data_IF_157326822363
#
_entry.id   IF_157326822363
#
_cell.length_a   1.000
_cell.length_b   1.000
_cell.length_c   1.000
_cell.angle_alpha   90.00
_cell.angle_beta   90.00
_cell.angle_gamma   90.00
#
_symmetry.space_group_name_H-M   'P 1'
#
loop_
_entity.id
_entity.type
_entity.pdbx_description
1 polymer ?
#
# COMPACT_ATOMS: atom_id res chain seq x y z
N UNK A 1 15.83 -17.78 -3.86
CA UNK A 1 14.81 -17.09 -3.40
C UNK A 1 15.45 -15.27 -3.52
N UNK A 2 16.55 -15.18 -2.82
CA UNK A 2 17.45 -13.71 -2.12
C UNK A 2 18.06 -13.30 -3.62
N UNK A 3 18.47 -14.23 -4.21
CA UNK A 3 18.95 -13.44 -6.10
C UNK A 3 18.15 -12.99 -6.50
N UNK A 4 16.35 -13.53 -6.66
CA UNK A 4 15.83 -13.08 -7.61
C UNK A 4 15.30 -11.58 -7.17
N UNK A 5 15.54 -11.45 -5.85
CA UNK A 5 15.28 -10.09 -5.17
C UNK A 5 16.32 -8.86 -5.30
N UNK A 6 17.19 -9.66 -5.17
CA UNK A 6 18.78 -8.79 -6.02
C UNK A 6 18.37 -8.18 -7.30
N UNK A 7 18.00 -9.18 -8.00
CA UNK A 7 18.05 -9.13 -9.69
C UNK A 7 16.92 -7.47 -9.74
N UNK A 8 16.23 -6.99 -8.83
CA UNK A 8 14.82 -6.11 -8.85
C UNK A 8 15.82 -4.80 -9.26
N UNK A 9 16.90 -4.48 -9.00
CA UNK A 9 17.79 -3.71 -9.92
C UNK A 9 17.65 -2.18 -9.41
N UNK A 10 16.79 -1.67 -8.51
CA UNK A 10 16.27 -0.39 -8.11
C UNK A 10 16.35 -0.68 -6.56
N UNK A 11 16.21 0.14 -5.51
CA UNK A 11 15.41 0.14 -4.01
C UNK A 11 13.55 0.28 -4.60
N UNK A 12 13.34 1.18 -5.36
CA UNK A 12 12.16 1.36 -5.52
C UNK A 12 11.30 0.28 -6.60
N UNK A 13 11.94 -0.39 -7.05
CA UNK A 13 11.75 -1.90 -7.27
C UNK A 13 11.45 -2.68 -6.07
N UNK A 14 12.53 -2.72 -5.19
CA UNK A 14 12.85 -3.61 -3.67
C UNK A 14 11.54 -3.13 -2.90
N UNK A 15 10.98 -2.27 -2.66
CA UNK A 15 10.39 -1.81 -1.83
C UNK A 15 8.99 -1.75 -1.77
N UNK A 16 8.28 -1.92 -3.86
CA UNK A 16 7.15 -1.89 -4.07
C UNK A 16 6.97 -3.47 -4.41
N UNK A 17 7.89 -4.09 -4.80
CA UNK A 17 7.53 -5.83 -4.59
C UNK A 17 7.74 -5.98 -3.10
N UNK A 18 7.88 -5.54 -1.93
CA UNK A 18 8.03 -5.82 -0.50
C UNK A 18 6.43 -6.02 -0.41
N UNK A 19 6.06 -4.73 -1.17
CA UNK A 19 5.02 -3.86 -0.07
C UNK A 19 3.68 -4.84 -0.69
N UNK A 20 3.82 -4.99 -2.13
CA UNK A 20 2.95 -6.15 -2.83
C UNK A 20 2.63 -7.64 -2.08
N UNK A 21 3.70 -8.33 -2.13
CA UNK A 21 3.83 -9.28 -1.78
C UNK A 21 3.35 -9.31 -0.09
N UNK A 22 3.54 -8.17 0.77
CA UNK A 22 3.52 -8.36 2.31
C UNK A 22 1.50 -8.24 2.13
N UNK A 23 0.98 -7.31 1.16
CA UNK A 23 -0.56 -7.29 0.94
C UNK A 23 -0.75 -8.32 0.57
N UNK A 24 -0.50 -9.14 -0.26
CA UNK A 24 -0.56 -10.77 -0.92
C UNK A 24 -0.76 -11.65 0.74
N UNK A 25 0.03 -11.48 1.49
CA UNK A 25 0.22 -12.35 2.98
C UNK A 25 -1.34 -12.14 3.88
N UNK A 26 -1.32 -10.37 3.51
CA UNK A 26 -2.56 -9.76 4.51
C UNK A 26 -4.00 -10.11 3.07
N UNK A 27 -4.00 -10.80 2.62
CA UNK A 27 -4.92 -11.29 1.63
C UNK A 27 -5.81 -10.58 0.85
N UNK A 28 -5.04 -9.11 0.10
CA UNK A 28 -5.34 -8.59 -1.04
C UNK A 28 -4.67 -9.28 -2.27
N UNK A 29 -5.94 -9.39 -3.26
CA UNK A 29 -5.80 -10.39 -4.37
C UNK A 29 -6.39 -9.83 -5.66
N UNK A 30 -6.94 -8.98 -5.49
CA UNK A 30 -7.43 -7.20 -6.71
C UNK A 30 -6.82 -5.88 -6.75
N UNK A 31 -5.92 -5.54 -7.35
CA UNK A 31 -4.89 -4.08 -7.45
C UNK A 31 -5.62 -3.56 -9.03
N UNK A 32 -6.58 -2.43 -8.46
CA UNK A 32 -7.25 -1.73 -9.41
C UNK A 32 -5.76 -0.50 -9.75
N UNK A 33 -5.54 -0.51 -11.17
CA UNK A 33 -4.46 0.67 -11.52
C UNK A 33 -4.81 1.94 -12.48
N UNK A 34 -4.63 2.94 -12.31
CA UNK A 34 -4.74 4.25 -13.11
C UNK A 34 -2.91 4.25 -13.58
N UNK A 35 -3.45 4.55 -14.95
CA UNK A 35 -1.84 4.74 -15.56
C UNK A 35 -1.18 5.62 -15.18
N UNK A 36 0.44 6.08 -14.81
CA UNK A 36 1.19 6.88 -14.45
C UNK A 36 2.79 6.59 -14.41
N UNK A 37 3.01 8.04 -14.67
CA UNK A 37 5.01 7.15 -14.15
C UNK A 37 5.15 7.08 -13.02
N UNK A 38 4.83 8.39 -12.41
CA UNK A 38 5.33 8.23 -10.24
C UNK A 38 4.46 6.98 -10.05
N UNK A 39 3.52 5.80 -10.25
CA UNK A 39 3.39 4.93 -9.64
C UNK A 39 4.03 3.61 -10.59
N UNK A 40 4.75 3.81 -11.47
CA UNK A 40 5.51 2.60 -12.53
C UNK A 40 5.91 1.95 -11.03
N UNK A 41 7.04 2.00 -10.44
CA UNK A 41 7.58 0.93 -8.98
C UNK A 41 6.55 0.21 -8.78
N UNK A 42 5.18 1.01 -8.48
CA UNK A 42 3.78 0.01 -7.47
C UNK A 42 3.45 -0.75 -8.72
N UNK A 43 2.96 -0.42 -9.91
CA UNK A 43 2.34 -0.64 -10.93
C UNK A 43 3.12 -1.96 -11.53
N UNK A 44 4.55 -2.05 -11.69
CA UNK A 44 5.57 -3.16 -12.47
C UNK A 44 5.41 -4.17 -11.38
N UNK A 45 5.62 -3.77 -10.12
CA UNK A 45 5.44 -4.82 -8.57
C UNK A 45 4.43 -5.44 -8.70
N UNK A 46 2.71 -5.20 -8.64
CA UNK A 46 2.11 -5.75 -8.84
C UNK A 46 1.75 -6.63 -10.20
N UNK A 47 2.28 -6.00 -11.01
CA UNK A 47 1.95 -6.51 -12.91
C UNK A 47 2.66 -8.32 -12.39
N UNK A 48 4.10 -7.93 -11.68
CA UNK A 48 4.97 -9.19 -11.51
C UNK A 48 4.95 -10.25 -10.50
N UNK A 49 3.45 -10.04 -10.08
CA UNK A 49 3.51 -10.80 -8.49
C UNK A 49 2.24 -11.68 -9.16
N UNK A 50 2.09 -13.47 -9.03
CA UNK A 50 1.25 -14.05 -9.53
C UNK A 50 0.55 -14.24 -8.77
N UNK A 51 -0.19 -13.80 -7.60
CA UNK A 51 -1.01 -14.11 -7.12
C UNK A 51 -1.65 -12.93 -7.21
N UNK A 52 -1.66 -11.65 -7.52
CA UNK A 52 -2.36 -10.12 -8.15
C UNK A 52 -2.73 -10.85 -9.08
N UNK A 53 -4.49 -10.04 -9.19
CA UNK A 53 -5.06 -9.50 -10.60
C UNK A 53 -5.51 -8.34 -10.46
N UNK A 54 -4.42 -7.90 -11.66
CA UNK A 54 -4.27 -6.34 -11.98
C UNK A 54 -5.78 -6.26 -12.48
N UNK A 55 -6.83 -5.06 -12.27
CA UNK A 55 -7.55 -4.16 -13.12
C UNK A 55 -7.02 -3.20 -13.53
N UNK A 56 -7.24 -2.77 -14.76
CA UNK A 56 -6.90 -1.09 -15.47
C UNK A 56 -8.11 -0.15 -15.85
N UNK A 57 -8.01 0.99 -15.16
CA UNK A 57 -8.75 1.99 -15.55
C UNK A 57 -8.42 3.10 -15.61
N UNK A 58 -8.86 4.04 -16.83
CA UNK A 58 -8.03 5.37 -17.02
C UNK A 58 -8.51 6.60 -16.26
N UNK A 59 -10.00 6.27 -15.54
CA UNK A 59 -10.60 7.56 -14.53
C UNK A 59 -10.33 7.06 -13.50
N UNK A 60 -9.51 7.51 -12.66
CA UNK A 60 -9.22 7.46 -11.36
C UNK A 60 -10.06 7.28 -10.25
N UNK A 61 -11.34 8.87 -10.49
CA UNK A 61 -12.87 8.24 -9.83
C UNK A 61 -13.28 7.04 -10.04
N UNK A 62 -13.52 6.37 -11.58
CA UNK A 62 -14.17 5.39 -11.78
C UNK A 62 -13.21 4.17 -11.20
N UNK A 63 -12.36 3.97 -11.09
CA UNK A 63 -11.19 3.21 -10.51
C UNK A 63 -11.32 3.12 -9.25
N UNK A 64 -11.63 3.95 -7.99
CA UNK A 64 -11.75 3.95 -6.83
C UNK A 64 -13.08 3.11 -6.70
N UNK A 65 -14.26 3.13 -7.50
CA UNK A 65 -15.36 2.56 -7.14
C UNK A 65 -15.74 1.32 -7.74
N UNK A 66 -14.79 0.81 -8.75
CA UNK A 66 -14.30 -0.69 -9.33
C UNK A 66 -13.88 -1.06 -8.44
N UNK A 67 -13.10 -0.09 -7.57
CA UNK A 67 -11.84 -1.24 -6.22
C UNK A 67 -13.05 -1.26 -5.17
N UNK A 68 -14.05 -0.33 -4.42
CA UNK A 68 -14.88 -0.46 -4.03
C UNK A 68 -15.88 -1.59 -4.32
N UNK A 69 -16.64 -1.81 -4.99
CA UNK A 69 -17.31 -2.90 -5.69
C UNK A 69 -16.98 -3.66 -5.76
N UNK A 70 -14.98 -4.18 -6.20
CA UNK A 70 -14.54 -5.43 -6.43
C UNK A 70 -14.63 -6.00 -4.48
N UNK A 71 -14.25 -5.13 -3.81
CA UNK A 71 -14.05 -5.36 -2.12
C UNK A 71 -15.29 -6.05 -1.49
N UNK A 72 -16.24 -5.15 -2.09
CA UNK A 72 -17.30 -5.52 -1.50
C UNK A 72 -18.02 -6.93 -1.69
N UNK A 73 -17.62 -7.06 -3.40
CA UNK A 73 -18.14 -8.82 -3.43
C UNK A 73 -17.27 -9.45 -3.37
N UNK A 74 -15.93 -9.02 -3.22
CA UNK A 74 -15.05 -10.69 -2.94
C UNK A 74 -14.93 -11.02 -1.29
N UNK A 75 -15.39 -9.59 -0.44
CA UNK A 75 -15.81 -9.68 1.22
C UNK A 75 -14.10 -9.69 1.86
N UNK A 76 -13.12 -9.21 0.74
CA UNK A 76 -11.89 -8.91 0.96
C UNK A 76 -11.33 -7.51 0.34
N UNK A 77 -9.77 -7.17 1.43
CA UNK A 77 -9.02 -5.80 0.47
C UNK A 77 -8.69 -5.80 -0.43
N UNK A 78 -8.94 -4.53 -1.04
CA UNK A 78 -8.50 -4.51 -2.60
C UNK A 78 -7.83 -3.18 -2.79
N UNK A 79 -6.84 -3.35 -3.59
CA UNK A 79 -5.77 -1.61 -3.42
C UNK A 79 -6.05 -1.25 -4.86
N UNK A 80 -5.55 -0.17 -4.63
CA UNK A 80 -5.56 0.98 -5.89
C UNK A 80 -4.58 1.50 -5.99
N UNK A 81 -3.70 1.66 -7.16
CA UNK A 81 -2.89 2.38 -7.30
C UNK A 81 -2.56 3.05 -8.31
N UNK A 82 -2.58 4.66 -7.86
CA UNK A 82 -2.47 5.86 -8.75
C UNK A 82 -1.37 7.02 -8.44
N UNK A 83 -1.16 7.78 -9.88
CA UNK A 83 -0.06 8.66 -9.29
C UNK A 83 -0.53 9.63 -8.82
N UNK A 84 0.53 10.80 -9.00
CA UNK A 84 0.52 11.56 -7.71
C UNK A 84 -0.52 12.98 -8.56
N UNK A 85 -0.63 13.84 -7.75
CA UNK A 85 -1.24 14.87 -7.92
C UNK A 85 -3.11 14.81 -8.04
N UNK A 86 -3.88 15.46 -9.21
CA UNK A 86 -5.07 15.47 -9.13
C UNK A 86 -5.76 13.57 -9.52
N UNK A 87 -4.69 12.78 -10.17
CA UNK A 87 -5.13 11.18 -9.29
C UNK A 87 -5.84 10.82 -8.54
N UNK A 88 -4.76 11.51 -7.47
CA UNK A 88 -4.82 11.04 -5.92
C UNK A 88 -6.59 11.68 -5.20
N UNK A 89 -6.91 13.32 -6.04
CA UNK A 89 -7.61 13.93 -5.65
C UNK A 89 -9.26 12.95 -6.35
N UNK A 90 -9.19 12.53 -7.36
CA UNK A 90 -10.20 11.78 -7.83
C UNK A 90 -10.44 10.67 -6.92
N UNK A 91 -9.81 10.41 -6.06
CA UNK A 91 -10.35 8.83 -5.43
C UNK A 91 -11.36 9.24 -4.24
N UNK A 92 -11.56 10.52 -3.66
CA UNK A 92 -11.84 10.65 -2.70
C UNK A 92 -13.02 10.38 -2.37
N UNK A 93 -14.02 10.31 -3.40
CA UNK A 93 -15.56 10.06 -3.35
C UNK A 93 -15.81 8.53 -2.94
N UNK A 94 -14.70 7.73 -3.58
CA UNK A 94 -14.52 6.13 -3.12
C UNK A 94 -14.38 5.80 -1.98
N UNK A 95 -13.45 6.66 -1.70
CA UNK A 95 -12.59 6.76 0.10
C UNK A 95 -14.36 7.37 0.98
N UNK A 96 -14.61 8.20 1.02
CA UNK A 96 -15.68 8.42 1.93
C UNK A 96 -16.90 7.42 1.66
N UNK A 97 -17.21 7.09 0.50
CA UNK A 97 -18.04 5.65 0.57
C UNK A 97 -17.40 4.67 1.53
N UNK A 98 -16.30 4.47 1.23
CA UNK A 98 -15.50 2.61 1.55
C UNK A 98 -15.44 3.11 3.34
N UNK A 99 -15.16 4.72 3.68
CA UNK A 99 -15.42 5.06 5.12
C UNK A 99 -16.83 4.76 5.66
N UNK A 100 -17.93 4.88 5.07
CA UNK A 100 -19.05 5.30 5.31
C UNK A 100 -19.58 3.90 5.91
N UNK A 101 -19.27 2.88 4.55
CA UNK A 101 -19.61 1.21 4.45
C UNK A 101 -18.69 0.22 5.05
N UNK A 102 -17.50 0.92 5.62
CA UNK A 102 -16.38 -0.23 6.58
C UNK A 102 -15.64 -0.70 5.62
N UNK A 103 -15.46 -0.67 3.78
CA UNK A 103 -14.59 -1.42 2.78
C UNK A 103 -13.83 -0.85 3.22
N UNK A 104 -12.68 -2.05 3.73
CA UNK A 104 -11.59 -2.64 3.17
C UNK A 104 -10.59 -2.31 2.10
N UNK A 105 -10.28 -0.77 1.44
CA UNK A 105 -9.72 -0.57 0.32
C UNK A 105 -8.24 0.48 0.95
N UNK A 106 -6.84 -0.28 0.30
CA UNK A 106 -5.67 0.17 0.20
C UNK A 106 -5.72 1.46 -1.07
N UNK A 107 -5.18 2.49 -0.49
CA UNK A 107 -4.82 3.47 -1.19
C UNK A 107 -3.41 3.45 -1.27
N UNK A 108 -2.78 3.10 -2.58
CA UNK A 108 -1.18 3.23 -2.82
C UNK A 108 -1.44 4.68 -3.95
N UNK A 109 -0.56 5.61 -3.34
CA UNK A 109 -0.49 6.72 -3.96
C UNK A 109 0.83 7.30 -4.21
N UNK A 110 1.15 7.14 -5.39
CA UNK A 110 3.10 8.19 -5.37
C UNK A 110 3.02 9.37 -5.56
N UNK A 111 3.95 9.79 -4.90
CA UNK A 111 4.53 11.13 -4.94
C UNK A 111 5.90 11.86 -5.55
N UNK A 112 6.00 12.72 -5.62
CA UNK A 112 7.19 13.18 -5.29
C UNK A 112 7.90 12.86 -4.56
N UNK A 113 9.28 13.02 -4.20
CA UNK A 113 9.97 13.36 -3.13
C UNK A 113 10.08 14.90 -2.58
N UNK A 114 10.71 14.69 -0.99
CA UNK A 114 10.08 16.07 -0.44
C UNK A 114 10.77 17.51 -1.05
N UNK A 115 11.79 17.06 -1.43
CA UNK A 115 12.68 18.25 -2.22
C UNK A 115 12.14 18.79 -3.22
N UNK A 116 10.93 18.15 -4.02
CA UNK A 116 10.16 18.25 -5.40
C UNK A 116 8.52 18.77 -4.40
N UNK A 117 8.02 18.69 -3.90
CA UNK A 117 7.06 19.74 -2.95
C UNK A 117 7.11 21.09 -2.89
N UNK A 118 5.77 21.58 -3.34
CA UNK A 118 6.20 23.27 -2.78
C UNK A 118 7.06 24.14 -4.06
N UNK A 119 7.79 23.40 -4.72
CA UNK A 119 8.45 24.19 -5.84
C UNK A 119 8.32 24.54 -6.99
N UNK A 120 7.05 23.87 -7.66
CA UNK A 120 7.01 24.16 -9.05
C UNK A 120 6.66 23.19 -9.81
N UNK A 121 7.26 21.49 -8.98
CA UNK A 121 7.34 20.80 -10.07
C UNK A 121 5.68 20.18 -10.67
N UNK A 122 5.79 19.55 -11.61
CA UNK A 122 5.14 19.51 -12.36
C UNK A 122 3.95 17.74 -11.42
N UNK A 123 2.96 18.20 -11.59
CA UNK A 123 1.45 17.49 -11.60
C UNK A 123 2.23 16.98 -9.49
N UNK A 124 2.61 17.61 -8.69
CA UNK A 124 2.99 17.90 -7.44
C UNK A 124 2.37 18.53 -6.74
N UNK A 125 1.29 17.99 -5.35
CA UNK A 125 0.64 18.83 -4.59
C UNK A 125 0.74 18.38 -3.52
N UNK A 126 0.23 18.99 -2.37
CA UNK A 126 -0.01 18.50 -1.00
C UNK A 126 -0.89 17.22 -1.04
N UNK A 127 -0.26 15.90 -0.92
CA UNK A 127 -0.67 14.56 -1.22
C UNK A 127 -1.21 14.14 0.97
N UNK A 128 -0.51 15.06 1.78
CA UNK A 128 -0.09 14.37 2.98
C UNK A 128 -2.00 14.40 3.87
N UNK A 129 -2.67 14.91 3.47
CA UNK A 129 -4.06 15.28 4.06
C UNK A 129 -5.05 15.13 3.55
N UNK A 130 -4.99 14.42 2.01
CA UNK A 130 -6.00 15.07 1.10
C UNK A 130 -7.37 14.45 0.84
N UNK A 131 -7.26 12.87 1.52
CA UNK A 131 -8.39 12.36 2.09
C UNK A 131 -8.94 12.63 3.49
N UNK A 132 -8.10 13.75 4.24
CA UNK A 132 -8.82 14.25 5.57
C UNK A 132 -8.85 13.45 6.69
N UNK A 133 -10.03 13.13 7.26
CA UNK A 133 -9.95 11.75 8.26
C UNK A 133 -11.18 10.79 7.84
N UNK A 134 -11.11 10.54 6.56
CA UNK A 134 -11.51 9.51 6.09
C UNK A 134 -11.25 8.15 6.42
N UNK A 135 -9.66 8.01 5.81
CA UNK A 135 -9.14 6.95 6.16
C UNK A 135 -8.96 6.51 7.27
N UNK A 136 -8.75 5.01 7.70
CA UNK A 136 -9.17 4.56 8.98
C UNK A 136 -7.47 4.68 9.37
N UNK A 137 -6.32 4.49 8.78
CA UNK A 137 -4.92 4.57 8.87
C UNK A 137 -4.62 5.36 7.67
N UNK A 138 -3.42 6.30 7.48
CA UNK A 138 -2.45 7.11 6.82
C UNK A 138 -1.39 6.94 7.27
N UNK A 139 -0.44 6.92 6.44
CA UNK A 139 0.99 7.31 6.54
C UNK A 139 1.78 7.60 5.22
N UNK A 140 2.63 8.82 5.45
CA UNK A 140 3.43 9.28 4.32
C UNK A 140 4.60 8.14 4.57
N UNK A 141 5.22 7.11 3.43
CA UNK A 141 6.12 6.17 3.47
C UNK A 141 7.40 7.21 2.63
N UNK A 142 8.74 7.94 3.55
CA UNK A 142 9.98 8.22 2.73
C UNK A 142 10.31 7.66 1.57
N UNK A 143 11.54 8.22 0.81
CA UNK A 143 11.88 7.91 0.05
C UNK A 143 12.65 6.97 0.10
N UNK A 144 12.52 5.60 -0.62
CA UNK A 144 13.42 4.13 -0.44
C UNK A 144 14.83 4.44 -0.41
N UNK A 145 15.33 3.74 0.40
CA UNK A 145 16.51 4.33 1.02
C UNK A 145 17.07 2.57 1.24
N UNK A 146 18.67 2.52 1.45
CA UNK A 146 19.53 1.60 1.65
C UNK A 146 19.57 1.39 3.38
N UNK A 147 19.49 2.70 4.12
CA UNK A 147 19.87 3.05 5.56
C UNK A 147 18.32 2.73 5.81
N UNK A 148 17.36 2.43 5.39
CA UNK A 148 15.92 2.15 6.20
C UNK A 148 15.73 0.70 6.12
N UNK A 149 15.96 0.16 7.07
CA UNK A 149 15.31 -1.54 7.53
C UNK A 149 14.30 -2.28 6.38
N UNK A 150 14.27 -2.77 5.46
CA UNK A 150 13.07 -3.44 5.13
C UNK A 150 11.74 -3.88 5.92
N UNK A 151 12.57 -4.45 7.07
CA UNK A 151 11.25 -5.00 7.99
C UNK A 151 10.57 -3.88 8.70
N UNK A 152 11.13 -2.68 8.93
CA UNK A 152 10.01 -1.55 8.91
C UNK A 152 9.29 -0.83 7.63
N UNK A 153 9.08 -1.22 6.99
CA UNK A 153 8.36 -1.09 5.95
C UNK A 153 7.14 -1.87 6.20
N UNK A 154 7.71 -3.31 6.17
CA UNK A 154 6.85 -4.58 5.94
C UNK A 154 5.74 -4.35 7.13
N UNK A 155 6.94 -3.88 8.42
CA UNK A 155 5.84 -3.70 9.79
C UNK A 155 4.99 -2.59 9.52
N UNK A 156 5.40 -1.44 8.66
CA UNK A 156 4.30 -0.33 8.18
C UNK A 156 3.14 -1.01 8.14
N UNK A 157 3.12 -1.32 6.92
CA UNK A 157 2.14 -2.40 6.29
C UNK A 157 0.99 -3.21 6.99
N UNK A 158 2.00 -3.94 7.94
CA UNK A 158 0.58 -4.91 8.72
C UNK A 158 0.03 -3.81 10.02
N UNK A 159 0.98 -2.41 10.73
CA UNK A 159 -0.07 -1.79 11.31
C UNK A 159 -0.82 -1.37 11.12
N UNK A 160 -0.75 -0.92 9.28
CA UNK A 160 -1.95 -0.32 8.79
C UNK A 160 -2.80 -1.56 8.81
N UNK A 161 -2.67 -2.69 8.43
CA UNK A 161 -3.70 -3.71 8.32
C UNK A 161 -4.36 -4.13 9.35
N UNK A 162 -3.80 -4.10 10.26
CA UNK A 162 -4.11 -4.24 11.70
C UNK A 162 -5.01 -3.18 12.28
N UNK A 163 -4.97 -1.58 11.67
CA UNK A 163 -5.92 -0.46 11.88
C UNK A 163 -6.72 -0.78 11.01
N UNK A 164 -6.83 -1.27 9.62
CA UNK A 164 -8.17 -1.71 9.22
C UNK A 164 -8.80 -2.82 9.24
N UNK A 165 -8.53 -3.87 10.55
CA UNK A 165 -8.76 -4.98 11.07
C UNK A 165 -9.96 -4.12 12.22
N UNK A 166 -9.03 -3.38 13.14
CA UNK A 166 -10.19 -2.87 13.92
C UNK A 166 -11.04 -1.64 13.67
N UNK A 167 -11.18 -1.15 12.76
CA UNK A 167 -11.95 -0.25 12.25
C UNK A 167 -11.88 -0.56 10.69
N UNK A 168 -12.92 -1.29 9.87
CA UNK A 168 -13.25 -1.32 8.91
C UNK A 168 -13.04 -0.06 8.15
N UNK A 169 -12.29 0.03 7.01
CA UNK A 169 -12.14 1.11 6.10
C UNK A 169 -11.15 1.62 5.04
N UNK A 170 -10.89 2.80 4.46
CA UNK A 170 -9.96 2.63 3.88
C UNK A 170 -8.50 3.09 4.22
N UNK A 171 -7.13 2.33 4.03
CA UNK A 171 -6.16 2.75 4.60
C UNK A 171 -5.26 3.46 3.20
N UNK A 172 -4.63 4.74 3.75
CA UNK A 172 -3.77 5.41 2.39
C UNK A 172 -2.50 5.14 2.84
N UNK A 173 -1.54 5.22 2.16
CA UNK A 173 -0.19 4.83 2.11
C UNK A 173 0.67 5.35 1.32
N UNK A 174 1.26 6.69 1.58
CA UNK A 174 1.67 7.84 0.40
C UNK A 174 3.23 7.48 -0.44
N UNK A 175 3.45 7.06 -1.45
CA UNK A 175 4.50 6.75 -1.61
C UNK A 175 5.50 7.48 -2.63
N UNK A 176 6.65 7.93 -1.57
CA UNK A 176 7.61 9.18 -2.75
C UNK A 176 8.63 8.44 -3.12
N UNK A 177 8.41 8.91 -4.59
CA UNK A 177 9.66 8.14 -5.32
C UNK A 177 10.75 9.27 -6.14
N UNK A 178 11.68 8.61 -6.07
CA UNK A 178 12.67 9.38 -7.01
C UNK A 178 12.81 9.06 -8.21
N UNK A 179 13.27 9.33 -9.25
CA UNK A 179 13.92 9.31 -10.69
C UNK A 179 15.19 8.60 -10.34
N UNK A 180 15.72 7.85 -11.33
CA UNK A 180 14.81 6.85 -12.00
C UNK A 180 13.70 5.93 -11.38
N UNK A 181 12.25 5.70 -12.19
CA UNK A 181 11.23 5.13 -11.85
C UNK A 181 11.22 3.70 -12.00
N UNK A 182 11.82 3.39 -13.29
CA UNK A 182 12.38 1.81 -13.78
C UNK A 182 13.31 1.74 -13.60
N UNK A 183 14.03 -0.11 -12.87
CA UNK A 183 14.90 -0.56 -12.15
C UNK A 183 16.00 -0.33 -14.23
N UNK A 184 17.27 -0.16 -14.20
CA UNK A 184 18.44 -0.11 -14.45
C UNK A 184 18.87 -1.82 -14.64
N UNK A 185 18.64 -1.53 -15.58
CA UNK A 185 18.88 -3.73 -16.49
C UNK A 185 20.34 -3.89 -15.98
N UNK A 186 20.43 -5.06 -15.52
CA UNK A 186 22.22 -5.19 -15.04
C UNK A 186 22.37 -4.83 -13.77
N UNK A 187 21.67 -3.99 -13.03
CA UNK A 187 21.96 -3.61 -11.73
C UNK A 187 21.80 -4.37 -10.70
N UNK A 188 22.13 -5.12 -9.81
CA UNK A 188 22.12 -5.77 -8.39
C UNK A 188 21.99 -4.65 -7.28
N UNK A 189 21.09 -4.88 -6.28
CA UNK A 189 20.96 -4.46 -5.12
C UNK A 189 22.12 -4.82 -4.34
N UNK A 190 22.45 -4.02 -3.77
CA UNK A 190 23.45 -4.45 -2.49
C UNK A 190 22.64 -5.71 -1.73
N UNK A 191 23.67 -6.36 -0.86
CA UNK A 191 23.21 -7.48 -0.20
C UNK A 191 22.52 -7.03 0.94
N UNK A 192 22.68 -5.71 1.25
CA UNK A 192 22.75 -5.32 2.50
C UNK A 192 21.33 -4.61 2.47
N UNK A 193 20.45 -4.69 1.74
CA UNK A 193 19.49 -3.84 1.56
C UNK A 193 18.73 -5.06 1.48
N UNK A 194 18.34 -6.05 1.72
CA UNK A 194 17.58 -7.59 2.37
C UNK A 194 17.92 -7.48 3.33
N UNK A 195 18.63 -7.25 4.28
CA UNK A 195 19.23 -7.17 5.96
C UNK A 195 17.61 -7.80 6.78
N UNK A 196 17.49 -8.67 7.27
CA UNK A 196 16.88 -8.96 8.64
C UNK A 196 15.18 -9.62 8.13
N UNK A 197 15.63 -9.87 6.68
CA UNK A 197 14.29 -10.40 5.70
C UNK A 197 14.33 -11.70 5.59
N UNK A 198 15.20 -12.47 6.48
CA UNK A 198 15.62 -14.12 6.16
C UNK A 198 14.10 -14.63 6.60
N UNK A 199 13.91 -15.12 7.43
CA UNK A 199 12.65 -15.42 8.16
C UNK A 199 11.38 -14.82 7.63
N UNK A 200 11.26 -14.12 6.65
CA UNK A 200 10.04 -13.61 6.26
C UNK A 200 9.87 -14.64 4.50
N UNK A 201 11.02 -14.41 4.00
CA UNK A 201 11.50 -15.47 2.49
C UNK A 201 10.92 -16.71 2.90
N UNK A 202 11.17 -16.91 3.91
CA UNK A 202 10.87 -18.78 4.84
C UNK A 202 9.52 -19.12 4.72
N UNK A 203 9.04 -18.11 4.94
CA UNK A 203 7.39 -17.79 5.30
C UNK A 203 6.43 -17.52 4.02
N UNK A 204 5.21 -17.94 4.39
CA UNK A 204 4.36 -17.13 3.29
C UNK A 204 3.08 -16.54 4.61
N UNK A 205 3.59 -16.16 6.05
CA UNK A 205 3.17 -14.96 7.15
C UNK A 205 3.40 -13.46 6.98
N UNK A 206 2.61 -12.82 6.55
CA UNK A 206 3.02 -11.15 7.28
C UNK A 206 4.04 -11.36 7.75
N UNK A 207 5.03 -9.95 8.34
CA UNK A 207 6.29 -9.87 9.07
C UNK A 207 5.70 -9.83 10.33
N UNK A 208 4.62 -9.28 10.59
CA UNK A 208 3.96 -8.58 12.36
C UNK A 208 2.75 -9.45 12.19
N UNK A 209 2.31 -9.71 12.96
CA UNK A 209 1.14 -10.49 13.70
C UNK A 209 0.89 -9.94 14.71
N UNK A 210 -0.63 -9.67 14.62
CA UNK A 210 -0.59 -8.57 15.79
C UNK A 210 -2.00 -9.44 16.47
N UNK A 211 -2.26 -9.50 17.74
CA UNK A 211 -2.97 -10.28 18.29
C UNK A 211 -4.34 -9.28 18.83
N UNK A 212 -5.40 -9.24 18.49
CA UNK A 212 -6.32 -8.26 19.57
C UNK A 212 -6.13 -8.44 20.99
N UNK A 213 -6.23 -7.60 21.41
CA UNK A 213 -6.65 -7.62 22.80
C UNK A 213 -7.63 -8.73 23.14
N UNK A 214 -8.01 -9.85 24.13
CA UNK A 214 -9.49 -10.18 24.59
C UNK A 214 -9.87 -9.36 25.84
N UNK A 215 -10.61 -8.57 24.69
CA UNK A 215 -11.51 -8.05 25.94
C UNK A 215 -12.44 -9.14 26.41
N UNK A 216 -12.05 -9.19 27.70
CA UNK A 216 -13.11 -9.87 28.86
C UNK A 216 -14.39 -9.68 28.84
N UNK A 217 -15.05 -9.83 28.42
CA UNK A 217 -16.31 -9.65 28.14
C UNK A 217 -16.95 -10.13 29.76
N UNK A 218 -16.93 -9.05 30.79
CA UNK A 218 -17.42 -9.57 31.99
C UNK A 218 -18.71 -9.81 31.37
N UNK A 219 -19.75 -10.81 31.59
CA UNK A 219 -20.92 -10.87 31.65
C UNK A 219 -21.30 -10.53 33.13
N UNK A 220 -21.70 -9.13 32.80
CA UNK A 220 -22.75 -8.02 34.65
C UNK A 220 -23.77 -8.97 34.91
N UNK A 221 -23.88 -9.76 35.50
CA UNK A 221 -24.89 -10.55 35.48
C UNK A 221 -26.29 -9.59 35.94
N UNK A 222 -26.40 -8.37 36.11
CA UNK A 222 -27.31 -7.46 35.98
C UNK A 222 -28.33 -7.38 35.07
N UNK A 223 -28.46 -7.74 34.12
CA UNK A 223 -29.59 -7.97 32.92
C UNK A 223 -29.97 -8.93 32.92
N UNK A 224 -30.02 -9.57 34.15
CA UNK A 224 -30.85 -11.12 33.77
C UNK A 224 -32.33 -10.91 35.19
N UNK A 225 -32.59 -9.46 35.25
CA UNK A 225 -33.99 -9.06 36.01
C UNK A 225 -34.68 -8.67 35.15
#
# INVERSE_FOLDING_TARGET
MTEQWQALGSLHALWSSLIIEELVRLGVRDICIAPGSRSTPLTLAAAANPAITTHLHFDERGLGFLALGLAQGSQRPVAVIVTSGSAVANLLPAVVEARQSGIPLWLLTADRPAELIGNGANQAIDQSAIFSSYPVYQQLLPTPSDEIAPSWLLASVDQAAFQQQQTPGPVHLNFSFREPLYPVDGQQLPAHALRGLSRWFDSHEPWTRYTPAQTACSRDPAWET
#
